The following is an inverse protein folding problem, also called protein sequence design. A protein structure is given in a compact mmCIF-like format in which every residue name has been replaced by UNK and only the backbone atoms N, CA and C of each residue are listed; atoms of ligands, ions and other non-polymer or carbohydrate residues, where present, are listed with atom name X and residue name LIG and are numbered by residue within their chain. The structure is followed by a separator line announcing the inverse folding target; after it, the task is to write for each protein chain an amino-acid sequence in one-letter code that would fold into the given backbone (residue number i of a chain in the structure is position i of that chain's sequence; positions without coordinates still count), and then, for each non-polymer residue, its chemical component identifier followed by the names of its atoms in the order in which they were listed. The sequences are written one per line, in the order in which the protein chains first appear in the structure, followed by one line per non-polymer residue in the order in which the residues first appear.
data_IF_813765779079
#
_entry.id   IF_813765779079
#
_cell.length_a   1.000
_cell.length_b   1.000
_cell.length_c   1.000
_cell.angle_alpha   90.00
_cell.angle_beta   90.00
_cell.angle_gamma   90.00
#
_symmetry.space_group_name_H-M   'P 1'
#
loop_
_entity.id
_entity.type
_entity.pdbx_description
1 polymer ?
#
# COMPACT_ATOMS: atom_id res chain seq x y z
N UNK A 1 -12.18 5.02 9.45
CA UNK A 1 -11.59 4.57 10.93
C UNK A 1 -10.61 3.69 10.28
N UNK A 2 -9.43 3.60 10.66
CA UNK A 2 -8.68 2.51 10.24
C UNK A 2 -8.86 1.52 11.27
N UNK A 3 -8.75 0.30 10.72
CA UNK A 3 -9.26 -1.30 11.23
C UNK A 3 -7.87 -1.81 11.79
N UNK A 4 -6.54 -1.05 12.09
CA UNK A 4 -5.68 -1.86 12.30
C UNK A 4 -5.15 -2.20 13.50
N UNK A 5 -5.02 -3.43 13.76
CA UNK A 5 -5.17 -3.71 15.52
C UNK A 5 -4.26 -2.39 15.88
N UNK A 6 -4.74 -2.03 17.15
CA UNK A 6 -4.82 -1.16 18.18
C UNK A 6 -5.11 0.48 18.18
N UNK A 7 -5.87 0.54 16.74
CA UNK A 7 -6.46 1.84 17.12
C UNK A 7 -8.21 1.98 17.19
N UNK A 8 -8.89 0.84 18.66
CA UNK A 8 -9.96 1.25 18.70
C UNK A 8 -10.29 2.55 20.01
N UNK A 9 -10.78 3.14 19.31
CA UNK A 9 -11.06 4.19 20.42
C UNK A 9 -12.50 3.29 20.12
N UNK A 10 -13.12 2.68 21.82
CA UNK A 10 -14.20 2.18 21.95
C UNK A 10 -15.40 2.87 21.27
N UNK A 11 -16.02 2.65 20.53
CA UNK A 11 -17.29 3.66 19.92
C UNK A 11 -18.26 4.10 21.07
N UNK A 12 -18.36 3.86 22.01
CA UNK A 12 -18.74 4.66 22.92
C UNK A 12 -17.85 5.63 23.34
N UNK A 13 -16.99 5.85 23.82
CA UNK A 13 -15.75 7.14 23.82
C UNK A 13 -16.05 8.26 22.47
N UNK A 14 -16.16 7.67 21.34
CA UNK A 14 -16.35 8.12 20.15
C UNK A 14 -17.58 9.29 20.61
N UNK A 15 -18.99 8.07 20.47
CA UNK A 15 -20.44 8.59 21.09
C UNK A 15 -20.49 9.65 22.13
N UNK A 16 -19.56 9.78 22.95
CA UNK A 16 -19.31 11.28 24.27
C UNK A 16 -19.28 12.41 23.38
N UNK A 17 -18.54 12.43 22.63
CA UNK A 17 -17.91 13.66 22.01
C UNK A 17 -19.28 14.47 21.38
N UNK A 18 -19.29 16.03 21.92
CA UNK A 18 -20.11 17.16 21.58
C UNK A 18 -19.93 17.15 20.14
N UNK A 19 -18.95 17.65 19.61
CA UNK A 19 -18.75 17.47 18.00
C UNK A 19 -17.86 16.26 17.47
N UNK A 20 -18.35 16.03 16.43
CA UNK A 20 -17.49 14.57 15.68
C UNK A 20 -17.82 14.21 14.95
N UNK A 21 -17.05 13.74 13.70
CA UNK A 21 -16.63 13.34 12.43
C UNK A 21 -15.87 12.49 11.82
N UNK A 22 -16.56 11.45 11.30
CA UNK A 22 -16.00 10.44 10.41
C UNK A 22 -15.49 11.07 8.72
N UNK A 23 -13.92 11.04 8.41
CA UNK A 23 -13.24 11.40 7.59
C UNK A 23 -12.87 10.23 6.70
N UNK A 24 -13.41 9.97 5.52
CA UNK A 24 -12.47 8.82 4.63
C UNK A 24 -12.57 8.91 3.30
N UNK A 25 -11.27 8.36 2.96
CA UNK A 25 -11.33 9.02 1.17
C UNK A 25 -11.81 7.86 0.57
N UNK A 26 -12.66 6.79 1.25
CA UNK A 26 -13.10 5.61 0.67
C UNK A 26 -14.86 5.21 1.35
N UNK A 27 -15.82 5.00 0.82
CA UNK A 27 -16.99 4.61 1.39
C UNK A 27 -16.54 3.79 2.85
N UNK A 28 -17.08 4.20 3.70
CA UNK A 28 -17.27 2.90 4.66
C UNK A 28 -18.92 2.50 4.90
N UNK A 29 -19.43 1.61 5.37
CA UNK A 29 -20.57 1.10 5.70
C UNK A 29 -20.18 0.92 7.17
N UNK A 30 -21.05 1.63 8.32
CA UNK A 30 -20.90 1.55 9.47
C UNK A 30 -22.27 0.57 10.24
N UNK A 31 -21.99 -0.33 10.80
CA UNK A 31 -23.13 -1.33 11.44
C UNK A 31 -23.69 -0.30 12.55
N UNK A 32 -23.34 0.40 13.38
CA UNK A 32 -23.70 0.96 14.37
C UNK A 32 -25.40 1.60 14.05
N UNK A 33 -26.17 1.70 14.49
CA UNK A 33 -27.33 2.29 14.17
C UNK A 33 -27.18 3.64 14.48
N UNK A 34 -26.30 4.21 15.63
CA UNK A 34 -26.15 6.05 16.49
C UNK A 34 -25.45 6.52 15.57
N UNK A 35 -24.89 5.62 14.10
CA UNK A 35 -24.51 6.24 12.49
C UNK A 35 -25.44 7.23 11.71
N UNK A 36 -26.46 6.18 11.74
CA UNK A 36 -27.24 6.83 11.43
C UNK A 36 -28.10 8.12 11.42
N UNK A 37 -27.64 8.62 12.70
CA UNK A 37 -28.20 10.66 12.82
C UNK A 37 -26.78 11.58 11.94
N UNK A 38 -26.24 10.66 11.29
CA UNK A 38 -25.09 11.60 10.93
C UNK A 38 -25.58 12.04 9.52
N UNK A 39 -25.14 13.25 9.41
CA UNK A 39 -24.82 14.01 8.10
C UNK A 39 -23.82 13.85 7.18
N UNK A 40 -24.09 12.56 6.07
CA UNK A 40 -23.12 12.62 5.28
C UNK A 40 -22.89 13.69 4.46
N UNK A 41 -21.66 14.27 4.30
CA UNK A 41 -21.36 14.89 3.14
C UNK A 41 -20.25 14.14 2.41
N UNK A 42 -20.51 14.13 1.06
CA UNK A 42 -20.06 13.65 0.05
C UNK A 42 -18.96 14.95 -1.11
N UNK A 43 -17.83 14.94 -0.66
CA UNK A 43 -16.51 15.51 -1.36
C UNK A 43 -16.35 15.04 -2.85
N UNK A 44 -17.09 15.34 -3.82
CA UNK A 44 -16.05 15.27 -5.56
C UNK A 44 -14.88 16.12 -5.28
N UNK A 45 -14.00 15.40 -6.49
CA UNK A 45 -13.00 16.19 -6.94
C UNK A 45 -13.72 17.02 -8.48
N UNK A 46 -13.94 18.07 -8.94
CA UNK A 46 -14.48 18.18 -10.11
C UNK A 46 -13.41 18.69 -11.25
N UNK A 47 -12.47 17.52 -11.20
CA UNK A 47 -11.84 17.07 -12.29
C UNK A 47 -11.78 15.76 -12.75
N UNK A 48 -11.26 14.91 -13.61
CA UNK A 48 -11.46 13.57 -14.14
C UNK A 48 -10.21 13.05 -13.36
N UNK A 49 -10.22 12.21 -11.72
CA UNK A 49 -9.65 11.65 -11.13
C UNK A 49 -9.26 9.53 -11.12
N UNK A 50 -10.33 9.45 -12.38
CA UNK A 50 -10.54 8.21 -13.34
C UNK A 50 -9.33 7.59 -13.87
N UNK A 51 -8.26 6.13 -13.58
CA UNK A 51 -7.26 6.00 -13.81
C UNK A 51 -7.66 4.81 -14.30
N UNK A 52 -7.07 4.11 -15.72
CA UNK A 52 -7.13 3.07 -16.20
C UNK A 52 -6.58 2.19 -15.12
N UNK A 53 -7.07 0.94 -15.07
CA UNK A 53 -5.89 -0.49 -14.07
C UNK A 53 -5.85 -1.62 -14.83
N UNK A 54 -4.83 -1.98 -15.41
CA UNK A 54 -4.48 -3.57 -15.89
C UNK A 54 -4.39 -4.45 -14.85
N UNK A 55 -5.52 -5.07 -15.04
CA UNK A 55 -5.19 -6.54 -14.41
C UNK A 55 -5.04 -7.58 -14.77
N UNK A 56 -3.72 -8.42 -14.61
CA UNK A 56 -2.86 -9.59 -14.92
C UNK A 56 -3.72 -10.98 -14.21
N UNK A 57 -3.95 -11.67 -14.43
CA UNK A 57 -3.90 -13.12 -13.78
C UNK A 57 -3.14 -13.98 -14.45
N UNK A 58 -2.03 -14.30 -13.37
CA UNK A 58 -0.67 -15.42 -13.80
C UNK A 58 -0.76 -16.00 -12.61
N UNK A 59 -0.73 -17.86 -12.95
CA UNK A 59 0.02 -18.91 -12.14
C UNK A 59 1.46 -18.34 -12.27
N UNK A 60 2.29 -17.79 -12.82
CA UNK A 60 3.66 -17.55 -12.47
C UNK A 60 4.09 -15.65 -12.46
N UNK A 61 3.91 -15.21 -11.09
CA UNK A 61 3.92 -13.77 -10.25
C UNK A 61 5.24 -13.35 -10.79
N UNK A 62 6.27 -14.43 -10.30
CA UNK A 62 8.08 -14.29 -10.46
C UNK A 62 7.89 -13.82 -11.61
N UNK A 63 7.80 -14.52 -12.89
CA UNK A 63 8.17 -14.45 -14.18
C UNK A 63 7.54 -13.12 -14.90
N UNK A 64 6.52 -12.73 -14.71
CA UNK A 64 5.12 -11.52 -14.92
C UNK A 64 5.97 -10.77 -14.50
N UNK A 65 6.42 -10.88 -13.32
CA UNK A 65 6.80 -9.24 -12.51
C UNK A 65 8.75 -9.07 -12.94
N UNK A 66 9.71 -10.27 -13.36
CA UNK A 66 10.28 -9.64 -13.97
C UNK A 66 10.53 -9.12 -15.49
N UNK A 67 8.94 -9.41 -16.09
CA UNK A 67 8.93 -8.99 -17.47
C UNK A 67 8.43 -7.83 -17.32
N UNK A 68 7.51 -7.10 -16.22
CA UNK A 68 7.03 -6.37 -16.54
C UNK A 68 8.03 -5.10 -15.77
N UNK A 69 9.02 -5.40 -14.69
CA UNK A 69 10.20 -4.24 -14.61
C UNK A 69 11.05 -4.55 -15.79
N UNK A 70 11.51 -5.33 -16.32
CA UNK A 70 12.13 -4.92 -17.07
C UNK A 70 12.14 -4.43 -18.37
N UNK A 71 10.51 -4.49 -18.73
CA UNK A 71 9.95 -4.20 -20.32
C UNK A 71 10.05 -2.42 -19.69
N UNK A 72 9.40 -2.09 -18.62
CA UNK A 72 9.31 -0.73 -17.99
C UNK A 72 10.48 0.23 -18.30
N UNK A 73 10.08 1.38 -18.96
CA UNK A 73 11.12 2.37 -19.15
C UNK A 73 11.15 3.61 -18.54
N UNK A 74 10.48 3.78 -17.52
CA UNK A 74 10.22 4.37 -16.23
C UNK A 74 11.78 4.66 -15.45
N UNK A 75 12.74 5.10 -14.43
CA UNK A 75 13.25 5.09 -13.61
C UNK A 75 12.62 5.32 -12.38
N UNK A 76 11.39 5.00 -12.17
CA UNK A 76 11.02 5.03 -10.94
C UNK A 76 9.56 3.93 -10.80
N UNK A 77 9.60 3.03 -10.06
CA UNK A 77 8.65 1.68 -9.88
C UNK A 77 8.20 1.40 -8.56
N UNK A 78 6.80 2.46 -8.80
CA UNK A 78 6.42 1.70 -6.92
C UNK A 78 5.36 0.33 -7.25
N UNK A 79 6.29 -0.43 -5.81
CA UNK A 79 5.33 -1.74 -6.17
C UNK A 79 4.45 -2.06 -5.13
N UNK A 80 3.45 -2.55 -4.64
CA UNK A 80 2.47 -2.37 -3.68
C UNK A 80 2.60 -4.04 -3.23
N UNK A 81 3.05 -4.03 -2.33
CA UNK A 81 3.25 -5.54 -2.14
C UNK A 81 2.87 -6.02 -0.41
N UNK A 82 2.12 -6.41 0.64
CA UNK A 82 1.82 -6.67 1.86
C UNK A 82 2.72 -8.33 2.52
N UNK A 83 4.05 -8.25 1.57
CA UNK A 83 4.60 -9.58 2.16
C UNK A 83 6.38 -9.22 2.31
N UNK A 84 6.34 -8.57 3.47
CA UNK A 84 8.10 -8.31 3.27
C UNK A 84 8.96 -9.72 2.56
N UNK A 85 8.63 -10.70 3.13
CA UNK A 85 9.77 -12.03 2.54
C UNK A 85 9.15 -12.80 1.31
N UNK A 86 7.73 -12.15 0.68
CA UNK A 86 8.00 -12.38 -0.66
C UNK A 86 8.68 -11.09 -1.20
N UNK A 87 8.52 -10.14 -1.26
CA UNK A 87 9.77 -8.60 -1.51
C UNK A 87 11.01 -9.22 -1.65
N UNK A 88 11.35 -9.65 -0.89
CA UNK A 88 12.97 -10.25 -0.53
C UNK A 88 13.28 -11.47 -1.54
N UNK A 89 12.56 -12.29 -1.79
CA UNK A 89 12.37 -13.19 -2.99
C UNK A 89 12.50 -12.93 -4.14
N UNK A 90 11.20 -11.81 -4.46
CA UNK A 90 11.45 -11.32 -5.72
C UNK A 90 12.62 -10.41 -6.07
N UNK A 91 12.69 -9.28 -5.04
CA UNK A 91 14.17 -9.11 -5.31
C UNK A 91 15.37 -9.93 -5.66
N UNK A 92 15.50 -10.40 -5.06
CA UNK A 92 16.63 -12.15 -5.29
C UNK A 92 16.69 -12.54 -6.09
N UNK A 93 15.24 -12.93 -6.45
CA UNK A 93 14.93 -14.04 -7.72
C UNK A 93 14.80 -12.99 -8.99
N UNK A 94 15.20 -11.90 -9.16
CA UNK A 94 14.60 -10.84 -10.10
C UNK A 94 16.18 -10.13 -10.39
N UNK A 95 17.11 -10.67 -9.47
CA UNK A 95 18.52 -9.74 -9.54
C UNK A 95 18.54 -8.22 -9.14
N UNK A 96 17.32 -7.67 -9.05
CA UNK A 96 16.82 -5.84 -8.78
C UNK A 96 17.45 -5.66 -7.19
N UNK A 97 18.27 -6.19 -6.35
CA UNK A 97 18.39 -6.22 -4.58
C UNK A 97 19.18 -4.99 -5.38
N UNK A 98 19.86 -4.45 -5.69
CA UNK A 98 20.62 -3.65 -5.14
C UNK A 98 20.29 -1.63 -6.02
N UNK A 99 18.83 -2.21 -6.91
CA UNK A 99 18.30 -0.90 -7.49
C UNK A 99 17.30 -1.30 -6.94
N UNK A 100 16.88 -1.61 -5.75
CA UNK A 100 15.15 -1.85 -4.94
C UNK A 100 15.41 -1.06 -3.43
N UNK A 101 14.13 -0.46 -3.06
CA UNK A 101 14.06 0.11 -1.70
C UNK A 101 13.08 -1.19 -0.77
N UNK A 102 12.95 -0.67 0.04
CA UNK A 102 11.35 -1.32 0.54
C UNK A 102 10.98 -0.66 1.73
N UNK A 103 10.13 -0.08 1.71
CA UNK A 103 9.24 0.72 2.75
C UNK A 103 8.18 0.00 3.46
N UNK A 104 8.39 -0.61 4.85
CA UNK A 104 7.58 -1.22 5.49
C UNK A 104 7.74 -1.02 7.40
N UNK A 105 7.33 -1.46 7.84
CA UNK A 105 7.30 -1.23 9.43
C UNK A 105 8.64 -1.79 9.85
N UNK A 106 8.85 -0.94 11.06
CA UNK A 106 10.28 -1.28 12.21
C UNK A 106 10.71 -2.72 12.12
N UNK A 107 9.71 -3.68 12.77
CA UNK A 107 9.82 -5.06 12.58
C UNK A 107 10.42 -5.66 11.39
N UNK A 108 9.93 -5.51 10.54
CA UNK A 108 10.14 -5.92 8.79
C UNK A 108 11.37 -5.04 8.50
N UNK A 109 11.87 -3.88 8.96
CA UNK A 109 13.16 -3.22 8.57
C UNK A 109 14.10 -4.14 9.45
N UNK A 110 14.22 -4.13 10.57
CA UNK A 110 14.97 -4.83 11.34
C UNK A 110 15.03 -6.08 10.82
N UNK A 111 14.58 -7.32 10.38
CA UNK A 111 14.20 -8.42 9.77
C UNK A 111 15.35 -8.80 8.11
N UNK A 112 14.78 -7.43 7.40
CA UNK A 112 15.88 -7.77 6.34
C UNK A 112 17.44 -6.61 6.38
N UNK A 113 16.95 -6.03 7.09
CA UNK A 113 18.61 -5.74 7.55
C UNK A 113 19.50 -6.68 8.17
N UNK A 114 18.76 -7.08 9.18
CA UNK A 114 19.56 -7.86 10.44
C UNK A 114 19.74 -9.50 9.87
N UNK A 115 18.16 -9.91 9.46
CA UNK A 115 18.65 -11.13 9.19
C UNK A 115 19.11 -11.63 7.29
N UNK A 116 18.68 -10.92 6.84
CA UNK A 116 19.04 -11.00 4.96
C UNK A 116 19.99 -9.71 4.54
N UNK A 117 20.73 -8.95 5.22
CA UNK A 117 21.44 -8.04 5.19
C UNK A 117 21.08 -7.06 4.00
N UNK A 118 19.66 -6.84 3.48
CA UNK A 118 19.74 -5.95 3.29
C UNK A 118 19.58 -4.16 3.71
N UNK A 119 20.14 -3.74 3.41
CA UNK A 119 20.51 -2.29 3.87
C UNK A 119 19.36 -1.51 3.09
N UNK A 120 18.54 -1.38 2.00
CA UNK A 120 17.73 -0.83 1.55
C UNK A 120 16.29 -0.39 2.09
N UNK A 121 16.11 -0.50 3.93
CA UNK A 121 14.85 -1.16 4.21
C UNK A 121 14.34 -0.07 5.24
N UNK A 122 12.95 0.61 5.36
CA UNK A 122 13.23 2.05 6.00
C UNK A 122 11.94 1.81 6.81
N UNK A 123 11.48 2.69 7.74
CA UNK A 123 10.41 2.54 8.36
C UNK A 123 9.77 3.92 8.45
N UNK A 124 9.84 4.84 7.38
CA UNK A 124 9.76 6.32 7.01
C UNK A 124 10.04 6.00 5.79
N UNK A 125 8.90 7.25 4.74
CA UNK A 125 9.22 7.57 3.32
C UNK A 125 10.03 8.58 3.65
N UNK A 126 10.88 8.94 2.43
CA UNK A 126 11.78 9.84 2.54
C UNK A 126 12.46 9.77 0.64
N UNK A 127 11.77 10.62 -0.28
CA UNK A 127 11.77 10.66 -1.77
C UNK A 127 13.55 10.30 -1.91
N UNK A 128 14.24 11.02 -1.19
CA UNK A 128 16.17 10.77 -1.44
C UNK A 128 16.66 9.43 -1.10
N UNK A 129 15.42 8.32 -0.54
CA UNK A 129 15.59 6.97 -0.57
C UNK A 129 15.20 6.06 -1.41
N UNK A 130 14.35 6.46 -2.05
CA UNK A 130 14.12 5.88 -3.52
C UNK A 130 15.23 5.47 -4.16
N UNK A 131 14.99 4.70 -5.00
CA UNK A 131 15.92 3.91 -6.38
C UNK A 131 14.77 3.90 -7.84
N UNK A 132 15.16 2.87 -8.47
CA UNK A 132 14.40 3.00 -9.26
C UNK A 132 13.38 1.68 -8.88
N UNK A 133 12.99 0.68 -8.20
CA UNK A 133 11.97 -0.55 -8.31
C UNK A 133 12.20 -0.07 -6.64
N UNK A 134 10.64 0.61 -5.56
CA UNK A 134 10.24 0.84 -4.37
C UNK A 134 9.04 -0.09 -4.28
N UNK A 135 9.63 -0.92 -3.09
CA UNK A 135 8.54 -1.73 -2.39
C UNK A 135 7.91 -0.94 -1.49
N UNK A 136 6.44 -0.99 -1.36
CA UNK A 136 5.49 -0.46 -0.58
C UNK A 136 5.10 -1.82 0.53
N UNK A 137 4.68 -1.48 1.64
CA UNK A 137 3.77 -2.92 2.41
C UNK A 137 2.49 -2.21 2.77
N UNK A 138 1.58 -2.86 3.27
CA UNK A 138 0.04 -2.02 3.59
C UNK A 138 0.18 -0.41 4.75
N UNK A 139 1.22 -0.93 5.40
CA UNK A 139 1.57 0.18 5.98
C UNK A 139 1.69 1.82 5.52
N UNK A 140 2.05 1.63 4.18
CA UNK A 140 1.86 3.02 3.21
C UNK A 140 0.84 2.83 2.25
N UNK A 141 -0.49 2.13 2.24
CA UNK A 141 -1.31 1.93 1.11
C UNK A 141 -2.17 3.56 1.76
N UNK A 142 -2.47 3.60 3.11
CA UNK A 142 -3.33 4.70 3.50
C UNK A 142 -3.09 5.63 4.45
N UNK A 143 -2.97 6.78 4.23
CA UNK A 143 -3.16 7.50 5.43
C UNK A 143 -1.19 8.33 4.75
N UNK A 144 -0.91 8.22 3.75
CA UNK A 144 0.08 8.69 3.55
C UNK A 144 -0.05 9.44 1.87
N UNK A 145 0.53 10.44 1.77
CA UNK A 145 0.71 11.23 0.48
C UNK A 145 1.91 11.04 -0.09
N UNK A 146 2.41 10.14 -0.69
CA UNK A 146 3.99 10.20 -1.73
C UNK A 146 3.68 11.15 -2.98
N UNK A 147 4.60 12.47 -2.77
CA UNK A 147 4.48 12.80 -3.58
C UNK A 147 5.99 12.68 -4.01
N UNK A 148 6.03 12.87 -5.86
CA UNK A 148 7.01 12.51 -6.61
C UNK A 148 7.29 13.95 -7.61
N UNK A 149 8.75 14.16 -7.73
CA UNK A 149 8.72 14.55 -8.94
C UNK A 149 8.92 14.04 -10.03
N UNK A 150 8.58 12.64 -10.54
CA UNK A 150 8.37 11.99 -11.78
C UNK A 150 6.85 11.03 -11.44
N UNK A 151 6.80 10.76 -12.35
CA UNK A 151 5.58 10.07 -12.79
C UNK A 151 5.53 8.16 -12.72
N UNK A 152 5.57 7.78 -11.47
CA UNK A 152 6.41 6.12 -11.65
C UNK A 152 5.14 5.25 -12.64
N UNK A 153 5.75 3.94 -12.46
CA UNK A 153 4.58 3.10 -12.78
C UNK A 153 4.47 2.31 -11.71
N UNK A 154 3.01 2.22 -11.45
CA UNK A 154 2.30 1.38 -10.19
C UNK A 154 1.96 0.12 -10.66
N UNK A 155 2.77 -0.87 -9.82
CA UNK A 155 2.59 -2.27 -9.71
C UNK A 155 2.21 -2.68 -8.11
N UNK A 156 0.53 -3.13 -8.43
CA UNK A 156 0.12 -3.91 -7.24
C UNK A 156 -0.13 -5.47 -7.34
N UNK A 157 0.48 -6.01 -6.13
CA UNK A 157 0.97 -7.41 -6.11
C UNK A 157 0.05 -7.97 -5.47
N UNK A 158 -0.85 -8.67 -5.27
CA UNK A 158 -1.97 -9.99 -4.79
C UNK A 158 -1.15 -11.55 -5.28
N UNK A 159 -1.39 -12.15 -4.07
CA UNK A 159 -1.11 -13.56 -4.21
C UNK A 159 -2.43 -14.24 -3.03
N UNK A 160 -3.56 -14.75 -4.09
CA UNK A 160 -4.81 -15.15 -3.08
C UNK A 160 -4.62 -16.44 -2.93
N UNK A 161 -3.45 -17.56 -3.26
CA UNK A 161 -3.32 -18.54 -3.31
C UNK A 161 -2.38 -19.02 -2.04
N UNK A 162 -1.18 -18.60 -2.21
CA UNK A 162 0.14 -18.57 -1.22
C UNK A 162 0.41 -17.72 0.32
N UNK A 163 -0.58 -16.42 -0.30
CA UNK A 163 -0.03 -15.05 0.49
C UNK A 163 -1.56 -14.30 0.47
N UNK A 164 -2.42 -15.04 1.97
CA UNK A 164 -3.77 -14.26 1.54
C UNK A 164 -3.70 -13.10 2.19
N UNK A 165 -2.54 -12.50 2.84
CA UNK A 165 -2.59 -11.27 3.29
C UNK A 165 -1.81 -10.16 2.58
N UNK A 166 -1.82 -10.55 1.18
CA UNK A 166 -1.57 -9.84 0.24
C UNK A 166 -2.51 -9.29 -0.61
N UNK A 167 -3.43 -9.79 -0.59
CA UNK A 167 -4.97 -9.25 -1.18
C UNK A 167 -5.31 -8.22 -1.47
N UNK A 168 -5.39 -7.39 -2.16
CA UNK A 168 -5.65 -5.65 -1.71
C UNK A 168 -6.96 -6.06 -2.26
N UNK A 169 -7.76 -4.67 -1.10
CA UNK A 169 -9.47 -4.77 -1.33
C UNK A 169 -9.53 -3.80 -2.51
N UNK A 170 -10.19 -3.84 -3.83
CA UNK A 170 -10.63 -2.95 -4.52
C UNK A 170 -11.52 -2.03 -4.26
N UNK A 171 -11.87 -1.99 -3.42
CA UNK A 171 -13.01 -0.91 -2.65
C UNK A 171 -12.08 0.18 -1.57
N UNK A 172 -11.39 -0.61 -1.39
CA UNK A 172 -10.14 0.16 -0.20
C UNK A 172 -8.56 0.75 -0.54
N UNK A 173 -8.11 -0.59 -0.60
CA UNK A 173 -6.63 -0.64 -0.66
C UNK A 173 -6.55 0.07 -2.40
N UNK A 174 -7.32 -0.16 -3.20
CA UNK A 174 -6.44 0.33 -4.79
C UNK A 174 -7.14 1.55 -5.06
N UNK A 175 -7.89 2.17 -4.36
CA UNK A 175 -8.81 3.15 -4.21
C UNK A 175 -7.15 4.40 -3.63
N UNK A 176 -6.96 3.93 -2.76
CA UNK A 176 -6.04 4.71 -1.66
C UNK A 176 -4.44 4.56 -1.96
N UNK A 177 -3.95 3.64 -2.83
CA UNK A 177 -2.92 3.63 -3.94
C UNK A 177 -2.82 4.53 -4.95
#
# INVERSE_FOLDING_TARGET
ADYREGIYLPLDDFFQFKGKALVSATHIELSDPRFDKFQRLVIEPQFPYNVDIHIQYTNNTLERFKVTVRDSKNDCICVFLNSTDTIYALMEKTDILEESTVFCANKSVRKLKYSLNFKNAYSRFEPKRMKRVNFFTSRFYAGMDIELECKPDLIMLSDVNLVEHTVLDPYSDIIQI
#
